data_IF_688666543267
#
_entry.id   IF_688666543267
#
_cell.length_a   1.000
_cell.length_b   1.000
_cell.length_c   1.000
_cell.angle_alpha   90.00
_cell.angle_beta   90.00
_cell.angle_gamma   90.00
#
_symmetry.space_group_name_H-M   'P 1'
#
loop_
_entity.id
_entity.type
_entity.pdbx_description
1 polymer ?
#
# COMPACT_ATOMS: atom_id res chain seq x y z
N UNK A 1 8.74 20.48 16.96
CA UNK A 1 8.00 20.18 16.50
C UNK A 1 7.58 18.82 16.08
N UNK A 2 8.34 17.71 16.90
CA UNK A 2 8.50 16.47 16.21
C UNK A 2 7.16 15.59 16.91
N UNK A 3 6.73 15.50 18.38
CA UNK A 3 5.98 14.42 18.85
C UNK A 3 4.64 14.78 17.55
N UNK A 4 4.24 15.73 17.13
CA UNK A 4 2.80 15.33 17.00
C UNK A 4 2.98 15.32 15.42
N UNK A 5 4.04 15.01 14.89
CA UNK A 5 4.58 14.44 13.11
C UNK A 5 4.36 12.79 14.06
N UNK A 6 5.16 12.07 14.98
CA UNK A 6 5.45 10.93 15.06
C UNK A 6 4.08 10.33 15.55
N UNK A 7 3.02 11.25 16.06
CA UNK A 7 1.74 10.72 16.64
C UNK A 7 0.56 10.51 15.47
N UNK A 8 1.08 11.48 14.41
CA UNK A 8 -0.02 11.70 12.93
C UNK A 8 0.22 10.23 12.33
N UNK A 9 1.84 9.64 12.31
CA UNK A 9 2.14 8.48 11.52
C UNK A 9 1.72 7.34 12.33
N UNK A 10 1.71 7.72 13.30
CA UNK A 10 1.46 5.95 14.56
C UNK A 10 -0.50 6.24 14.42
N UNK A 11 -0.85 7.14 14.03
CA UNK A 11 -2.62 6.79 13.39
C UNK A 11 -2.67 6.56 12.10
N UNK A 12 -1.82 7.39 11.39
CA UNK A 12 -1.75 6.96 10.19
C UNK A 12 -1.62 5.16 9.38
N UNK A 13 -0.40 4.87 10.45
CA UNK A 13 -0.36 3.43 10.05
C UNK A 13 -1.37 2.44 10.62
N UNK A 14 -1.92 2.74 11.69
CA UNK A 14 -2.47 1.86 12.22
C UNK A 14 -4.14 1.94 11.45
N UNK A 15 -4.55 3.32 10.95
CA UNK A 15 -5.58 3.23 10.29
C UNK A 15 -5.28 2.33 9.16
N UNK A 16 -4.10 2.82 8.48
CA UNK A 16 -4.09 1.68 7.39
C UNK A 16 -4.11 0.13 7.44
N UNK A 17 -3.58 -0.40 8.07
CA UNK A 17 -3.71 -1.59 8.91
C UNK A 17 -5.01 -1.94 8.86
N UNK A 18 -6.18 -1.34 9.79
CA UNK A 18 -7.55 -1.58 9.73
C UNK A 18 -8.17 -1.33 8.49
N UNK A 19 -8.19 -0.40 7.40
CA UNK A 19 -7.93 -0.43 6.28
C UNK A 19 -8.13 -1.63 5.17
N UNK A 20 -6.81 -1.58 5.40
CA UNK A 20 -6.27 -3.29 4.85
C UNK A 20 -7.02 -4.50 5.18
N UNK A 21 -7.21 -4.90 6.32
CA UNK A 21 -8.14 -5.93 6.90
C UNK A 21 -9.11 -5.78 6.12
N UNK A 22 -9.94 -4.62 6.60
CA UNK A 22 -11.17 -4.55 6.06
C UNK A 22 -11.44 -4.57 3.99
N UNK A 23 -10.83 -4.06 3.56
CA UNK A 23 -10.15 -4.17 2.53
C UNK A 23 -10.35 -5.97 1.96
N UNK A 24 -9.27 -6.99 2.68
CA UNK A 24 -9.05 -7.92 2.18
C UNK A 24 -10.53 -8.85 2.54
N UNK A 25 -10.99 -8.78 4.00
CA UNK A 25 -12.47 -9.52 3.93
C UNK A 25 -13.47 -9.05 3.28
N UNK A 26 -13.31 -7.71 2.67
CA UNK A 26 -14.41 -7.45 1.89
C UNK A 26 -14.11 -8.27 0.33
N UNK A 27 -13.22 -8.16 -0.06
CA UNK A 27 -12.68 -9.17 -1.33
C UNK A 27 -12.21 -10.52 -1.38
N UNK A 28 -12.61 -11.36 -0.01
CA UNK A 28 -12.34 -12.94 0.23
C UNK A 28 -14.09 -13.13 0.29
N UNK A 29 -14.79 -11.95 0.74
CA UNK A 29 -16.15 -12.11 0.89
C UNK A 29 -17.03 -12.29 -0.34
N UNK A 30 -16.51 -11.76 -1.63
CA UNK A 30 -17.09 -11.97 -3.01
C UNK A 30 -16.68 -13.61 -3.28
N UNK A 31 -17.98 -13.26 -4.24
CA UNK A 31 -18.29 -14.70 -5.23
C UNK A 31 -16.99 -15.74 -5.73
N UNK A 32 -16.83 -16.61 -5.78
CA UNK A 32 -15.75 -17.35 -6.48
C UNK A 32 -15.06 -16.96 -7.49
N UNK A 33 -13.80 -16.64 -7.88
CA UNK A 33 -13.41 -16.04 -9.04
C UNK A 33 -13.65 -14.79 -9.48
N UNK A 34 -14.62 -14.01 -8.59
CA UNK A 34 -14.96 -12.67 -8.70
C UNK A 34 -13.87 -11.14 -8.50
N UNK A 35 -12.78 -11.95 -7.35
CA UNK A 35 -11.06 -10.91 -6.66
C UNK A 35 -10.54 -11.53 -7.91
N UNK A 36 -10.14 -12.20 -9.30
CA UNK A 36 -9.16 -12.73 -10.28
C UNK A 36 -10.07 -12.21 -11.56
N UNK A 37 -11.49 -12.20 -11.80
CA UNK A 37 -12.13 -11.62 -12.96
C UNK A 37 -11.55 -10.71 -13.79
N UNK A 38 -10.85 -10.75 -14.87
CA UNK A 38 -10.36 -9.15 -15.68
C UNK A 38 -11.49 -8.34 -15.54
N UNK A 39 -11.04 -7.19 -15.18
CA UNK A 39 -11.31 -6.07 -15.32
C UNK A 39 -10.17 -4.89 -16.35
N UNK A 40 -11.20 -4.07 -17.32
CA UNK A 40 -9.98 -2.68 -17.31
C UNK A 40 -9.83 -2.22 -16.61
N UNK A 41 -8.63 -2.00 -15.61
CA UNK A 41 -7.51 -1.37 -14.63
C UNK A 41 -6.68 -1.88 -15.10
N UNK A 42 -5.67 -0.63 -14.95
CA UNK A 42 -4.14 -0.93 -14.64
C UNK A 42 -4.00 -2.26 -14.70
N UNK A 43 -4.19 -2.79 -13.54
CA UNK A 43 -3.78 -4.11 -13.17
C UNK A 43 -4.18 -5.15 -13.82
N UNK A 44 -5.49 -5.40 -14.71
CA UNK A 44 -5.94 -6.50 -14.55
C UNK A 44 -7.06 -7.40 -14.16
N UNK A 45 -6.82 -7.23 -12.53
CA UNK A 45 -7.85 -7.69 -11.83
C UNK A 45 -7.74 -6.90 -10.27
N UNK A 46 -8.44 -7.64 -9.14
CA UNK A 46 -8.40 -6.67 -7.67
C UNK A 46 -7.63 -7.30 -7.14
N UNK A 47 -6.91 -8.65 -6.99
CA UNK A 47 -5.71 -8.77 -6.17
C UNK A 47 -4.77 -8.12 -6.88
N UNK A 48 -4.43 -8.42 -8.00
CA UNK A 48 -3.06 -7.43 -8.81
C UNK A 48 -2.83 -6.11 -8.28
N UNK A 49 -4.44 -5.35 -8.05
CA UNK A 49 -4.58 -4.27 -7.93
C UNK A 49 -3.88 -3.35 -6.13
N UNK A 50 -4.06 -5.49 -5.42
CA UNK A 50 -4.24 -4.93 -4.24
C UNK A 50 -2.28 -5.39 -4.01
N UNK A 51 -1.92 -6.13 -4.30
CA UNK A 51 -0.12 -6.77 -5.04
C UNK A 51 0.14 -5.55 -5.59
N UNK A 52 0.00 -4.39 -5.95
CA UNK A 52 0.67 -2.92 -6.14
C UNK A 52 0.93 -2.36 -5.13
N UNK A 53 -0.07 -2.32 -4.42
CA UNK A 53 0.28 -1.60 -2.69
C UNK A 53 1.20 -2.24 -2.21
N UNK A 54 1.14 -3.53 -1.74
CA UNK A 54 2.15 -4.01 -1.07
C UNK A 54 3.24 -4.23 -1.78
N UNK A 55 3.77 -4.18 -2.86
CA UNK A 55 4.95 -4.21 -3.63
C UNK A 55 5.82 -2.82 -3.51
N UNK A 56 4.65 -1.85 -3.95
CA UNK A 56 5.11 -0.15 -3.27
C UNK A 56 5.55 -0.28 -1.65
N UNK A 57 4.59 -0.53 -0.71
CA UNK A 57 4.92 -0.37 0.44
C UNK A 57 6.23 -1.36 1.05
N UNK A 58 6.50 -2.49 0.23
CA UNK A 58 7.97 -3.26 0.50
C UNK A 58 9.02 -2.49 0.22
N UNK A 59 9.17 -1.96 -1.41
CA UNK A 59 10.08 -1.15 -1.85
C UNK A 59 10.05 0.11 -0.68
N UNK A 60 9.61 1.07 -0.15
CA UNK A 60 9.40 1.72 0.75
C UNK A 60 10.22 1.48 1.98
N UNK A 61 9.71 0.08 2.56
CA UNK A 61 10.39 -0.46 3.78
C UNK A 61 12.00 -0.99 3.68
N UNK A 62 12.09 -1.15 2.39
CA UNK A 62 13.32 -1.43 2.07
C UNK A 62 14.39 -0.57 1.97
N UNK A 63 13.91 0.65 1.39
CA UNK A 63 14.67 2.23 1.54
C UNK A 63 14.24 2.44 2.77
N UNK A 64 13.55 2.52 4.04
CA UNK A 64 13.69 2.95 4.85
C UNK A 64 14.76 1.98 5.81
N UNK A 65 15.20 0.82 5.26
CA UNK A 65 16.29 -0.17 6.19
C UNK A 65 17.53 0.04 5.20
N UNK A 66 17.52 1.18 4.50
CA UNK A 66 19.07 1.31 3.84
C UNK A 66 19.46 -0.04 2.54
N UNK A 67 18.24 -0.88 2.32
CA UNK A 67 18.87 -2.40 1.75
C UNK A 67 18.03 -2.17 0.22
N UNK A 68 18.19 -2.78 -0.84
CA UNK A 68 18.13 -3.06 -2.37
C UNK A 68 17.04 -3.83 -2.28
N UNK A 69 15.65 -3.98 -2.56
CA UNK A 69 14.05 -4.22 -2.62
C UNK A 69 14.31 -5.65 -3.77
N UNK A 70 15.30 -5.39 -5.17
CA UNK A 70 15.05 -7.05 -5.77
C UNK A 70 14.11 -6.46 -6.85
N UNK A 71 13.15 -5.71 -6.84
CA UNK A 71 11.70 -5.15 -7.72
C UNK A 71 12.54 -4.40 -9.26
N UNK A 72 11.90 -5.16 -10.27
CA UNK A 72 11.96 -4.33 -11.18
C UNK A 72 10.90 -3.38 -12.13
N UNK A 73 9.51 -3.64 -11.53
CA UNK A 73 9.10 -3.00 -11.69
C UNK A 73 7.80 -2.98 -10.00
N UNK A 74 6.87 -1.79 -10.48
CA UNK A 74 6.24 -1.86 -8.96
C UNK A 74 4.99 -2.93 -8.24
N UNK A 75 4.97 -4.02 -9.16
CA UNK A 75 4.74 -5.05 -9.27
C UNK A 75 4.78 -6.52 -9.33
N UNK A 76 4.14 -7.84 -8.87
CA UNK A 76 4.77 -8.78 -9.97
C UNK A 76 4.33 -9.78 -11.19
N UNK A 77 5.27 -9.69 -12.21
CA UNK A 77 5.09 -10.55 -12.91
C UNK A 77 3.39 -11.56 -13.10
N UNK A 78 2.81 -12.11 -11.67
CA UNK A 78 2.43 -13.02 -11.73
C UNK A 78 1.45 -12.39 -10.22
N UNK A 79 0.21 -12.28 -10.37
CA UNK A 79 -0.88 -12.34 -9.50
C UNK A 79 -0.50 -13.47 -8.42
N UNK A 80 -0.81 -13.06 -7.01
CA UNK A 80 -0.19 -13.82 -5.99
C UNK A 80 -1.68 -14.22 -5.67
N UNK A 81 -2.16 -15.61 -4.81
CA UNK A 81 -2.79 -15.97 -4.03
C UNK A 81 -3.14 -14.97 -3.05
N UNK A 82 -4.65 -14.62 -2.86
CA UNK A 82 -5.22 -14.12 -2.20
C UNK A 82 -4.97 -13.64 -0.28
N UNK A 83 -4.87 -14.95 0.12
CA UNK A 83 -4.62 -15.58 1.42
C UNK A 83 -3.01 -15.16 1.59
N UNK A 84 -2.26 -15.53 0.43
CA UNK A 84 -0.74 -15.22 0.64
C UNK A 84 -0.40 -13.79 0.47
N UNK A 85 -1.16 -12.99 -0.34
CA UNK A 85 -1.13 -11.36 -0.25
C UNK A 85 -1.50 -10.77 0.74
N UNK A 86 -2.85 -11.31 1.70
CA UNK A 86 -3.38 -11.07 2.39
C UNK A 86 -1.91 -11.08 4.06
N UNK A 87 -2.00 -12.48 4.39
CA UNK A 87 -0.57 -12.86 5.41
C UNK A 87 0.43 -11.71 5.00
N UNK A 88 0.80 -11.28 3.80
CA UNK A 88 2.20 -10.56 3.16
C UNK A 88 1.94 -8.85 3.67
N UNK A 89 0.78 -8.81 3.86
CA UNK A 89 0.12 -7.19 3.81
C UNK A 89 -0.13 -7.22 5.36
N UNK A 90 -0.59 -8.88 6.50
CA UNK A 90 -0.91 -8.32 7.69
C UNK A 90 0.77 -8.03 8.46
N UNK A 91 1.86 -8.84 7.81
CA UNK A 91 3.37 -9.02 8.41
C UNK A 91 3.71 -7.26 8.16
N UNK A 92 3.21 -7.06 6.96
CA UNK A 92 3.97 -5.22 6.50
C UNK A 92 2.86 -4.36 7.51
N UNK A 93 2.22 -4.21 7.29
CA UNK A 93 1.65 -3.56 8.67
C UNK A 93 1.88 -3.56 9.88
N UNK A 94 1.94 -4.57 10.27
CA UNK A 94 2.79 -4.80 11.70
C UNK A 94 4.14 -4.40 11.92
N UNK A 95 5.27 -4.58 10.71
CA UNK A 95 6.67 -3.89 10.68
C UNK A 95 6.39 -2.57 10.54
N UNK A 96 5.15 -1.92 9.65
CA UNK A 96 5.21 -0.26 9.83
C UNK A 96 4.65 0.17 11.01
N UNK A 97 3.73 -0.64 11.76
CA UNK A 97 3.15 -0.20 13.34
C UNK A 97 4.83 -0.20 14.27
N UNK A 98 5.14 -1.09 14.11
CA UNK A 98 6.09 -1.86 15.29
C UNK A 98 7.46 -0.31 14.93
N UNK A 99 7.81 -0.17 14.01
CA UNK A 99 8.76 1.12 12.76
C UNK A 99 8.50 2.09 13.52
N UNK A 100 7.45 3.12 13.63
CA UNK A 100 6.59 3.82 13.27
C UNK A 100 6.68 4.66 15.30
N UNK A 101 6.48 3.40 15.98
CA UNK A 101 6.59 3.61 17.54
C UNK A 101 8.11 3.36 18.06
N UNK A 102 8.73 2.94 17.53
CA UNK A 102 10.13 2.96 18.06
C UNK A 102 11.09 4.38 17.49
N UNK A 103 10.13 4.73 16.45
CA UNK A 103 10.71 6.10 16.04
C UNK A 103 11.06 7.18 16.84
N UNK A 104 12.40 7.92 17.23
CA UNK A 104 12.92 9.26 17.64
C UNK A 104 12.58 10.45 16.80
N UNK A 105 12.51 11.52 17.02
CA UNK A 105 12.21 13.16 16.57
C UNK A 105 13.51 12.64 15.46
N UNK A 106 14.70 12.69 15.63
CA UNK A 106 15.91 12.37 15.13
C UNK A 106 15.80 11.28 13.81
N UNK A 107 15.48 9.94 14.21
CA UNK A 107 15.32 8.88 13.27
C UNK A 107 14.13 9.65 12.19
N UNK A 108 13.44 10.55 12.30
CA UNK A 108 12.67 10.90 11.67
C UNK A 108 13.02 12.20 10.90
N UNK A 109 14.16 12.81 11.15
CA UNK A 109 14.66 13.75 10.28
C UNK A 109 16.04 13.10 9.22
N UNK A 110 16.18 11.90 9.68
CA UNK A 110 17.34 11.36 8.63
C UNK A 110 16.44 11.38 7.28
N UNK A 111 17.64 11.68 6.59
CA UNK A 111 17.15 11.86 4.81
C UNK A 111 17.41 10.11 4.39
N UNK A 112 16.72 9.70 3.48
CA UNK A 112 16.81 8.46 3.01
C UNK A 112 16.72 8.69 1.40
N UNK A 113 18.27 7.83 1.24
CA UNK A 113 18.14 8.03 -0.49
C UNK A 113 17.77 6.58 -0.76
N UNK A 114 17.54 6.83 -2.36
CA UNK A 114 16.93 5.90 -3.28
C UNK A 114 16.86 6.01 -4.33
N UNK A 115 16.24 4.98 -5.13
CA UNK A 115 16.46 5.03 -6.63
C UNK A 115 14.87 4.72 -6.91
N UNK A 116 13.98 5.19 -8.07
CA UNK A 116 12.99 5.04 -8.23
C UNK A 116 12.79 3.95 -9.03
N UNK A 117 11.66 2.87 -8.74
CA UNK A 117 11.06 1.92 -9.29
C UNK A 117 10.80 1.75 -10.62
N UNK A 118 10.76 1.52 -11.58
CA UNK A 118 10.09 1.66 -13.33
C UNK A 118 9.95 3.46 -13.15
N UNK A 119 11.15 3.95 -14.34
CA UNK A 119 10.72 5.27 -15.04
C UNK A 119 10.43 4.56 -16.47
N UNK A 120 9.54 5.09 -16.76
CA UNK A 120 8.91 4.74 -18.21
C UNK A 120 10.15 4.85 -18.86
N UNK A 121 9.96 4.06 -19.74
CA UNK A 121 11.19 3.74 -20.80
C UNK A 121 12.34 4.86 -21.16
N UNK A 122 13.36 5.15 -21.24
CA UNK A 122 14.42 5.34 -22.03
C UNK A 122 15.54 4.47 -22.04
N UNK A 123 15.81 4.18 -23.24
CA UNK A 123 17.45 3.12 -22.57
C UNK A 123 18.76 3.64 -23.27
N UNK A 124 18.95 4.59 -21.90
CA UNK A 124 20.27 4.66 -21.77
C UNK A 124 20.51 5.22 -20.18
N UNK A 125 21.32 4.91 -19.20
CA UNK A 125 21.95 4.54 -17.87
C UNK A 125 21.98 6.29 -17.86
N UNK A 126 20.84 6.87 -17.41
CA UNK A 126 20.55 8.34 -17.31
C UNK A 126 20.73 8.40 -15.53
N UNK A 127 22.09 9.11 -14.96
CA UNK A 127 22.32 9.84 -13.98
C UNK A 127 21.55 10.51 -13.43
N UNK A 128 20.73 10.23 -13.04
CA UNK A 128 19.57 10.75 -12.43
C UNK A 128 18.14 10.00 -11.58
N UNK A 129 17.96 9.07 -11.24
CA UNK A 129 16.44 8.44 -10.45
C UNK A 129 17.08 8.41 -8.94
N UNK A 130 17.85 9.05 -8.78
CA UNK A 130 18.12 8.85 -7.17
C UNK A 130 17.28 10.26 -6.43
N UNK A 131 16.08 9.94 -5.28
CA UNK A 131 15.94 11.13 -4.43
C UNK A 131 15.96 10.63 -3.38
N UNK A 132 16.25 12.00 -2.30
CA UNK A 132 16.20 12.10 -1.17
C UNK A 132 15.43 12.60 -0.33
N UNK A 133 14.57 11.87 0.78
CA UNK A 133 13.62 12.32 1.19
C UNK A 133 14.13 12.40 2.42
N UNK A 134 13.34 13.70 3.89
CA UNK A 134 13.17 12.78 5.20
C UNK A 134 12.21 11.84 5.14
N UNK A 135 11.92 11.19 5.87
CA UNK A 135 11.42 10.50 6.55
C UNK A 135 9.66 10.51 6.46
N UNK A 136 9.78 11.58 7.42
CA UNK A 136 7.66 12.01 7.65
C UNK A 136 7.41 12.46 5.84
N UNK A 137 8.61 13.15 5.50
CA UNK A 137 7.68 13.56 3.72
C UNK A 137 7.92 12.24 2.94
N UNK A 138 8.99 11.54 3.03
CA UNK A 138 8.71 9.70 2.35
C UNK A 138 7.44 8.82 2.88
N UNK A 139 6.98 8.84 4.22
CA UNK A 139 6.02 8.31 4.78
C UNK A 139 4.57 9.03 4.55
N UNK A 140 4.85 10.84 4.25
CA UNK A 140 3.67 11.53 3.93
C UNK A 140 3.79 12.26 2.73
N UNK A 141 4.43 11.46 1.76
CA UNK A 141 4.34 12.19 0.45
C UNK A 141 3.13 11.82 0.07
N UNK A 142 3.15 12.51 -1.58
CA UNK A 142 1.61 12.65 -2.17
C UNK A 142 1.04 11.31 -2.35
N UNK A 143 2.48 10.35 -2.48
CA UNK A 143 2.58 8.84 -2.61
C UNK A 143 1.18 8.10 -1.92
N UNK A 144 2.26 8.14 -0.45
CA UNK A 144 1.17 7.60 0.96
C UNK A 144 -0.30 8.45 1.07
N UNK A 145 0.01 9.37 1.13
CA UNK A 145 -1.39 9.62 1.24
C UNK A 145 -2.40 9.23 0.69
N UNK A 146 -2.05 9.16 -1.03
CA UNK A 146 -3.17 8.75 -1.93
C UNK A 146 -3.28 7.25 -2.13
N UNK A 147 -2.11 6.30 -1.41
CA UNK A 147 -2.55 5.34 -1.63
C UNK A 147 -2.83 4.36 -0.12
N UNK A 148 -2.49 5.08 0.67
CA UNK A 148 -2.94 4.68 2.36
C UNK A 148 -4.59 5.20 2.38
N UNK A 149 -5.32 5.48 1.47
CA UNK A 149 -6.46 6.27 1.43
C UNK A 149 -7.37 5.44 0.06
N UNK A 150 -6.07 5.02 -1.10
CA UNK A 150 -7.02 4.67 -1.94
C UNK A 150 -7.56 3.34 -2.32
N UNK A 151 -6.55 2.65 -1.05
CA UNK A 151 -7.10 1.21 -1.30
C UNK A 151 -8.31 0.83 -0.47
N UNK A 152 -8.96 1.66 0.77
CA UNK A 152 -10.05 2.20 1.03
C UNK A 152 -11.04 2.71 0.12
N UNK A 153 -11.07 3.35 -0.75
CA UNK A 153 -11.79 4.63 -1.43
C UNK A 153 -11.93 4.17 -2.39
N UNK A 154 -11.29 3.38 -3.46
CA UNK A 154 -11.28 2.32 -4.58
C UNK A 154 -12.28 1.18 -4.77
N UNK A 155 -12.73 0.84 -3.34
CA UNK A 155 -14.17 0.22 -3.21
C UNK A 155 -15.18 0.24 -2.36
N UNK A 156 -15.02 1.78 -1.69
CA UNK A 156 -16.04 2.56 -1.01
C UNK A 156 -17.05 3.67 -2.17
N UNK A 157 -16.07 3.99 -3.06
CA UNK A 157 -16.49 5.04 -4.04
C UNK A 157 -16.63 4.65 -5.58
N UNK A 158 -16.43 4.10 -6.05
CA UNK A 158 -15.96 3.59 -7.43
C UNK A 158 -17.27 1.89 -7.43
N UNK A 159 -17.88 2.51 -8.22
CA UNK A 159 -19.34 1.21 -8.28
C UNK A 159 -18.31 0.48 -9.66
N UNK A 160 -17.50 -0.89 -9.25
CA UNK A 160 -16.75 -1.58 -9.51
C UNK A 160 -18.21 -2.41 -11.07
N UNK A 161 -18.24 -1.44 -12.20
CA UNK A 161 -19.49 -1.77 -12.98
C UNK A 161 -19.09 -3.28 -13.06
N UNK A 162 -20.53 -3.62 -13.01
CA UNK A 162 -20.94 -4.70 -12.60
C UNK A 162 -21.06 -6.18 -11.37
N UNK A 163 -20.94 -5.15 -10.64
CA UNK A 163 -20.68 -5.79 -8.71
C UNK A 163 -22.03 -5.44 -8.39
N UNK A 164 -23.40 -5.68 -8.32
CA UNK A 164 -24.31 -5.50 -7.63
C UNK A 164 -24.49 -5.10 -5.91
N UNK A 165 -24.63 -4.03 -5.11
CA UNK A 165 -24.82 -3.69 -4.10
C UNK A 165 -25.48 -5.24 -2.97
N UNK A 166 -26.16 -5.98 -3.84
CA UNK A 166 -26.90 -6.82 -2.90
C UNK A 166 -26.06 -8.19 -3.05
N UNK A 167 -24.61 -8.35 -3.72
CA UNK A 167 -23.45 -9.55 -2.92
C UNK A 167 -22.87 -9.09 -1.67
N UNK A 168 -22.75 -8.23 -1.27
CA UNK A 168 -22.13 -8.07 -0.23
C UNK A 168 -22.97 -8.33 1.74
N UNK A 169 -22.57 -9.12 2.33
CA UNK A 169 -23.14 -9.13 3.82
C UNK A 169 -23.87 -8.31 4.35
N UNK A 170 -24.68 -8.24 5.04
CA UNK A 170 -25.58 -7.38 5.59
C UNK A 170 -24.77 -7.36 7.14
N UNK A 171 -23.79 -5.75 7.08
CA UNK A 171 -23.21 -6.12 8.47
C UNK A 171 -21.76 -5.06 7.96
N UNK A 172 -21.30 -5.19 6.94
CA UNK A 172 -20.70 -4.70 6.36
C UNK A 172 -20.03 -3.08 7.22
N UNK A 173 -21.29 -2.32 6.74
CA UNK A 173 -21.19 -0.95 6.74
C UNK A 173 -21.04 -0.37 8.08
N UNK A 174 -21.17 -1.70 9.11
CA UNK A 174 -22.34 -1.25 10.08
C UNK A 174 -21.13 -0.54 11.60
N UNK A 175 -19.80 -0.81 11.23
CA UNK A 175 -18.75 -0.68 12.33
C UNK A 175 -17.91 0.35 11.88
N UNK A 176 -18.53 1.60 11.94
CA UNK A 176 -18.11 3.10 12.22
C UNK A 176 -18.69 4.31 13.03
N UNK A 177 -18.34 3.73 13.66
CA UNK A 177 -18.67 4.91 15.01
C UNK A 177 -18.01 4.85 16.51
#
# INVERSE_FOLDING_TARGET
MSATAIDTLKMLVRYKAWANALTFDCVAALPEGEALRPRPTRFGNMVHTLNHVYVVDDIFRHHLQGRKHGYLARNTEQTPALDDLRCAVEEMDRWYIEQVDNWSPEALAQVVHFEFVGGGGRPHDAPGNRAACRQPRYLSSRFCRRYALSGALCFTGERFAGVSSRSLPPGAVRRAR
#
